data_IF_657053184958
#
_entry.id   IF_657053184958
#
_cell.length_a   1.000
_cell.length_b   1.000
_cell.length_c   1.000
_cell.angle_alpha   90.00
_cell.angle_beta   90.00
_cell.angle_gamma   90.00
#
_symmetry.space_group_name_H-M   'P 1'
#
loop_
_entity.id
_entity.type
_entity.pdbx_description
1 polymer ?
#
# COMPACT_ATOMS: atom_id res chain seq x y z
N UNK A 1 15.85 9.72 38.09
CA UNK A 1 15.45 9.21 37.04
C UNK A 1 13.68 8.15 37.37
N UNK A 2 12.70 9.05 36.85
CA UNK A 2 11.49 7.98 37.00
C UNK A 2 11.26 7.40 36.49
N UNK A 3 11.24 6.12 37.71
CA UNK A 3 10.20 5.13 37.01
C UNK A 3 9.45 4.62 35.50
N UNK A 4 8.55 5.73 35.37
CA UNK A 4 7.82 6.27 34.47
C UNK A 4 9.00 6.57 32.78
N UNK A 5 9.66 6.35 33.23
CA UNK A 5 10.49 7.28 31.92
C UNK A 5 10.42 6.38 30.64
N UNK A 6 10.40 6.37 29.57
CA UNK A 6 10.41 5.51 28.44
C UNK A 6 11.88 5.08 28.68
N UNK A 7 12.88 5.37 29.10
CA UNK A 7 14.36 4.84 29.54
C UNK A 7 14.42 4.42 30.21
N UNK A 8 13.57 4.10 31.52
CA UNK A 8 13.36 3.24 32.19
C UNK A 8 12.98 1.84 32.37
N UNK A 9 12.25 1.60 30.92
CA UNK A 9 11.12 0.08 30.89
C UNK A 9 12.44 -0.18 29.96
N UNK A 10 11.66 -1.29 30.09
CA UNK A 10 12.83 -2.91 29.46
C UNK A 10 12.67 -2.33 28.31
N UNK A 11 13.77 -2.96 27.05
CA UNK A 11 13.69 -2.71 25.91
C UNK A 11 12.20 -3.32 25.13
N UNK A 12 12.15 -4.22 25.73
CA UNK A 12 10.87 -5.42 25.09
C UNK A 12 9.37 -4.32 25.36
N UNK A 13 9.01 -3.87 25.93
CA UNK A 13 8.19 -2.72 26.56
C UNK A 13 7.89 -0.99 25.64
N UNK A 14 9.80 -0.78 25.64
CA UNK A 14 9.71 0.13 24.81
C UNK A 14 9.55 -0.11 23.36
N UNK A 15 9.80 -1.52 22.92
CA UNK A 15 9.84 -1.97 21.43
C UNK A 15 8.24 -2.02 21.62
N UNK A 16 6.83 -2.06 22.16
CA UNK A 16 5.78 -2.31 21.83
C UNK A 16 5.10 -1.00 21.80
N UNK A 17 5.77 -0.20 22.66
CA UNK A 17 5.25 1.34 22.61
C UNK A 17 5.24 2.13 21.48
N UNK A 18 6.51 1.53 20.91
CA UNK A 18 7.32 2.18 19.22
C UNK A 18 5.96 1.67 18.29
N UNK A 19 5.87 0.41 18.00
CA UNK A 19 5.01 -0.22 17.57
C UNK A 19 3.59 -0.10 17.23
N UNK A 20 3.49 0.41 18.89
CA UNK A 20 1.59 0.47 18.65
C UNK A 20 1.09 1.99 18.15
N UNK A 21 2.17 2.86 17.56
CA UNK A 21 1.80 4.06 16.53
C UNK A 21 1.55 3.63 15.89
N UNK A 22 2.05 2.48 15.03
CA UNK A 22 2.17 2.04 14.01
C UNK A 22 1.13 1.06 13.51
N UNK A 23 0.63 0.25 14.46
CA UNK A 23 -0.56 -0.75 14.87
C UNK A 23 -1.59 0.10 15.06
N UNK A 24 -1.94 1.17 15.40
CA UNK A 24 -3.13 1.91 15.66
C UNK A 24 -3.61 3.09 14.54
N UNK A 25 -2.35 3.01 13.41
CA UNK A 25 -3.03 3.51 12.07
C UNK A 25 -3.35 2.30 11.52
N UNK A 26 -2.77 1.00 11.43
CA UNK A 26 -3.64 -0.19 10.62
C UNK A 26 -4.79 -0.69 11.18
N UNK A 27 -5.25 -0.18 12.60
CA UNK A 27 -6.63 -0.31 12.81
C UNK A 27 -7.57 0.54 12.52
N UNK A 28 -7.20 2.03 12.60
CA UNK A 28 -7.98 2.90 11.77
C UNK A 28 -7.99 2.65 10.69
N UNK A 29 -7.18 2.40 9.40
CA UNK A 29 -7.55 2.28 8.63
C UNK A 29 -8.60 0.79 8.04
N UNK A 30 -8.34 -0.02 8.88
CA UNK A 30 -9.33 -1.44 8.87
C UNK A 30 -10.67 -0.82 9.00
N UNK A 31 -10.62 0.09 10.25
CA UNK A 31 -12.29 0.66 11.08
C UNK A 31 -12.97 0.97 9.82
N UNK A 32 -12.08 1.92 9.41
CA UNK A 32 -12.30 2.84 7.77
C UNK A 32 -13.16 1.92 6.86
N UNK A 33 -12.33 1.40 6.48
CA UNK A 33 -12.31 0.62 5.30
C UNK A 33 -13.88 -0.25 5.19
N UNK A 34 -13.52 -1.02 6.73
CA UNK A 34 -15.02 -1.83 6.60
C UNK A 34 -16.03 -1.38 6.80
N UNK A 35 -16.26 0.10 7.46
CA UNK A 35 -17.26 1.01 7.05
C UNK A 35 -17.44 0.89 5.77
N UNK A 36 -17.01 1.81 5.46
CA UNK A 36 -16.91 2.15 3.55
C UNK A 36 -17.44 0.68 2.81
N UNK A 37 -16.62 -0.43 3.32
CA UNK A 37 -17.19 -1.73 2.10
C UNK A 37 -18.39 -1.96 3.19
N UNK A 38 -18.38 -2.17 4.32
CA UNK A 38 -20.57 -2.19 4.67
C UNK A 38 -21.31 -1.32 4.01
N UNK A 39 -21.12 -0.12 3.97
CA UNK A 39 -22.10 0.91 3.33
C UNK A 39 -22.41 0.48 1.40
N UNK A 40 -21.00 0.38 1.14
CA UNK A 40 -20.93 0.89 -0.24
C UNK A 40 -20.42 -0.45 -1.37
N UNK A 41 -20.58 -1.36 -0.33
CA UNK A 41 -20.27 -2.37 -0.73
C UNK A 41 -18.58 -2.78 -1.45
N UNK A 42 -18.05 -3.60 -2.12
CA UNK A 42 -16.57 -3.31 -2.92
C UNK A 42 -16.92 -4.62 -3.88
N UNK A 43 -15.87 -4.34 -4.79
CA UNK A 43 -15.09 -5.67 -5.96
C UNK A 43 -14.47 -6.14 -5.65
N UNK A 44 -14.84 -7.52 -5.63
CA UNK A 44 -13.78 -8.51 -5.53
C UNK A 44 -13.02 -9.17 -6.94
N UNK A 45 -11.69 -9.71 -6.59
CA UNK A 45 -11.06 -10.27 -7.99
C UNK A 45 -11.58 -11.34 -8.83
N UNK A 46 -12.76 -11.61 -9.06
CA UNK A 46 -13.24 -12.43 -10.08
C UNK A 46 -14.16 -11.44 -10.78
N UNK A 47 -14.12 -11.95 -12.43
CA UNK A 47 -14.33 -10.96 -12.93
C UNK A 47 -15.98 -11.14 -13.92
N UNK A 48 -16.52 -9.98 -13.49
CA UNK A 48 -18.11 -10.45 -13.67
C UNK A 48 -18.31 -10.43 -15.72
N UNK A 49 -18.00 -9.69 -15.79
CA UNK A 49 -18.04 -9.28 -17.58
C UNK A 49 -16.43 -8.62 -18.35
N UNK A 50 -16.26 -9.43 -19.56
CA UNK A 50 -15.06 -8.60 -20.24
C UNK A 50 -16.08 -8.37 -21.77
N UNK A 51 -14.97 -7.11 -21.86
CA UNK A 51 -15.38 -6.50 -22.83
C UNK A 51 -14.60 -6.77 -24.15
N UNK A 52 -15.62 -6.94 -25.28
CA UNK A 52 -15.10 -7.70 -26.64
C UNK A 52 -14.38 -6.84 -27.22
N UNK A 53 -13.35 -7.07 -27.70
CA UNK A 53 -12.07 -6.87 -28.64
C UNK A 53 -10.81 -5.91 -28.01
N UNK A 54 -11.04 -6.37 -26.21
CA UNK A 54 -9.86 -6.11 -25.50
C UNK A 54 -8.77 -6.78 -25.56
N UNK A 55 -7.65 -6.49 -24.68
CA UNK A 55 -6.43 -7.39 -24.73
C UNK A 55 -6.83 -9.41 -23.71
N UNK A 56 -8.24 -8.66 -22.88
CA UNK A 56 -8.65 -9.31 -21.60
C UNK A 56 -9.65 -11.09 -22.68
N UNK A 57 -10.36 -10.43 -23.53
CA UNK A 57 -10.51 -10.77 -24.20
C UNK A 57 -10.10 -11.81 -25.24
N UNK A 58 -9.37 -11.42 -25.80
CA UNK A 58 -8.44 -11.60 -27.19
C UNK A 58 -7.19 -12.92 -26.12
N UNK A 59 -7.36 -12.50 -24.69
CA UNK A 59 -6.65 -13.51 -24.18
C UNK A 59 -7.33 -14.97 -23.67
N UNK A 60 -8.32 -14.95 -24.00
CA UNK A 60 -9.09 -15.91 -23.51
C UNK A 60 -9.77 -15.98 -21.70
N UNK A 61 -9.62 -14.84 -21.08
CA UNK A 61 -10.00 -14.51 -20.01
C UNK A 61 -11.79 -14.97 -20.40
N UNK A 62 -12.54 -15.20 -19.04
CA UNK A 62 -14.09 -15.45 -19.01
C UNK A 62 -14.62 -14.91 -17.84
N UNK A 63 -15.98 -14.85 -17.87
CA UNK A 63 -16.73 -14.31 -17.08
C UNK A 63 -16.47 -15.80 -15.82
N UNK A 64 -16.01 -15.56 -14.07
CA UNK A 64 -16.48 -16.45 -13.51
C UNK A 64 -14.39 -16.58 -12.94
N UNK A 65 -13.85 -16.13 -13.68
CA UNK A 65 -12.26 -16.20 -13.55
C UNK A 65 -11.62 -15.54 -12.30
N UNK A 66 -10.86 -15.52 -11.36
CA UNK A 66 -10.58 -15.10 -10.34
C UNK A 66 -9.24 -14.97 -10.63
N UNK A 67 -8.67 -13.38 -10.59
CA UNK A 67 -7.17 -13.66 -10.98
C UNK A 67 -6.50 -13.18 -9.51
N UNK A 68 -5.06 -13.98 -9.37
CA UNK A 68 -4.93 -14.41 -8.20
C UNK A 68 -3.71 -13.53 -8.22
N UNK A 69 -2.50 -13.82 -9.38
CA UNK A 69 -1.30 -13.18 -9.40
C UNK A 69 -1.24 -12.11 -10.64
N UNK A 70 -0.69 -11.20 -10.49
CA UNK A 70 -0.23 -10.42 -11.75
C UNK A 70 1.60 -10.28 -11.49
N UNK A 71 2.21 -10.65 -13.11
CA UNK A 71 3.60 -10.87 -12.65
C UNK A 71 4.25 -11.58 -11.92
N UNK A 72 3.95 -12.86 -11.10
CA UNK A 72 3.91 -13.51 -9.57
C UNK A 72 3.67 -12.78 -8.21
N UNK A 73 3.26 -11.57 -8.42
CA UNK A 73 2.99 -10.76 -7.43
C UNK A 73 1.60 -11.22 -7.20
N UNK A 74 0.95 -11.65 -5.81
CA UNK A 74 -0.05 -12.09 -5.18
C UNK A 74 -1.28 -10.78 -5.06
N UNK A 75 -2.09 -11.42 -5.39
CA UNK A 75 -3.55 -10.40 -5.66
C UNK A 75 -4.50 -10.36 -4.07
N UNK A 76 -4.38 -9.59 -3.48
CA UNK A 76 -5.64 -9.44 -2.39
C UNK A 76 -6.87 -8.78 -3.04
N UNK A 77 -6.57 -7.67 -3.96
CA UNK A 77 -8.21 -7.01 -4.11
C UNK A 77 -7.88 -7.00 -5.70
N UNK A 78 -9.05 -5.88 -6.05
CA UNK A 78 -8.78 -6.07 -7.45
C UNK A 78 -8.12 -4.57 -7.33
N UNK A 79 -7.31 -3.72 -6.77
CA UNK A 79 -6.97 -2.62 -7.16
C UNK A 79 -5.71 -3.19 -7.10
N UNK A 80 -4.92 -4.17 -6.47
CA UNK A 80 -3.95 -4.64 -6.90
C UNK A 80 -3.68 -5.30 -8.17
N UNK A 81 -4.72 -5.98 -8.95
CA UNK A 81 -4.38 -5.74 -10.90
C UNK A 81 -4.70 -4.54 -11.39
N UNK A 82 -5.45 -3.47 -11.07
CA UNK A 82 -5.65 -2.78 -11.80
C UNK A 82 -4.18 -1.85 -11.52
N UNK A 83 -3.62 -1.55 -10.37
CA UNK A 83 -2.49 -0.86 -10.09
C UNK A 83 -1.39 -2.18 -10.92
N UNK A 84 -1.11 -3.06 -10.81
CA UNK A 84 -0.17 -4.16 -11.30
C UNK A 84 -0.28 -3.95 -13.30
N UNK A 85 -1.66 -3.58 -13.75
CA UNK A 85 -1.46 -3.23 -15.35
C UNK A 85 -1.24 -1.62 -15.64
N UNK A 86 -0.98 -1.21 -14.80
CA UNK A 86 -0.93 0.39 -15.20
C UNK A 86 1.13 0.51 -14.52
N UNK A 87 1.27 -0.13 -14.03
CA UNK A 87 2.37 0.02 -13.51
C UNK A 87 3.64 -0.38 -14.30
N UNK A 88 3.09 -1.79 -15.43
CA UNK A 88 3.53 -2.34 -16.13
C UNK A 88 4.30 -1.68 -17.46
N UNK A 89 3.39 0.29 -17.66
CA UNK A 89 3.48 0.63 -19.12
C UNK A 89 3.55 0.32 -20.22
N UNK A 90 2.11 -0.78 -20.53
CA UNK A 90 2.75 -1.30 -21.82
C UNK A 90 2.76 -2.15 -21.66
N UNK A 91 3.97 -3.13 -21.53
CA UNK A 91 4.65 -4.10 -21.43
C UNK A 91 3.72 -4.88 -20.76
N UNK A 92 4.11 -6.95 -21.37
CA UNK A 92 3.26 -8.07 -21.13
C UNK A 92 3.19 -8.09 -19.57
N UNK A 93 2.11 -8.59 -19.23
CA UNK A 93 2.20 -9.02 -17.79
C UNK A 93 1.48 -10.47 -18.01
N UNK A 94 1.84 -11.33 -16.98
CA UNK A 94 1.36 -12.49 -16.97
C UNK A 94 0.13 -12.37 -15.93
N UNK A 95 -0.61 -13.17 -16.26
CA UNK A 95 -2.03 -13.12 -14.89
C UNK A 95 -2.20 -14.46 -14.55
N UNK A 96 -2.30 -15.20 -13.37
CA UNK A 96 -2.49 -16.48 -13.02
C UNK A 96 -3.99 -16.01 -12.79
N UNK A 97 -4.68 -16.87 -12.90
CA UNK A 97 -6.45 -17.02 -12.81
C UNK A 97 -6.38 -18.46 -12.06
N UNK A 98 -8.21 -18.37 -11.58
CA UNK A 98 -8.25 -19.74 -11.31
C UNK A 98 -9.54 -19.77 -11.94
N UNK A 99 -9.99 -20.79 -12.36
CA UNK A 99 -11.41 -20.86 -13.55
C UNK A 99 -11.43 -22.42 -12.88
N UNK A 100 -13.09 -23.15 -12.51
CA UNK A 100 -13.77 -23.99 -11.61
C UNK A 100 -12.84 -24.87 -10.38
N UNK A 101 -11.65 -24.32 -9.91
CA UNK A 101 -10.48 -24.80 -9.14
C UNK A 101 -9.40 -24.74 -10.02
N UNK A 102 -9.39 -24.97 -10.97
CA UNK A 102 -7.77 -24.95 -11.45
C UNK A 102 -7.35 -23.63 -11.91
N UNK A 103 -6.02 -23.71 -11.68
CA UNK A 103 -5.10 -22.62 -11.56
C UNK A 103 -4.77 -22.62 -13.28
N UNK A 104 -4.76 -21.04 -14.03
CA UNK A 104 -3.76 -21.02 -15.45
C UNK A 104 -3.09 -19.79 -15.59
N UNK A 105 -2.59 -20.01 -16.38
CA UNK A 105 -2.04 -18.22 -16.76
C UNK A 105 -1.94 -17.83 -17.84
N UNK A 106 -2.00 -16.05 -17.79
CA UNK A 106 -2.06 -16.12 -19.59
C UNK A 106 -1.30 -14.92 -19.25
N UNK A 107 -0.24 -14.57 -20.64
CA UNK A 107 0.23 -13.24 -20.98
C UNK A 107 -0.38 -12.36 -21.84
N UNK A 108 -0.85 -11.23 -21.48
CA UNK A 108 -1.79 -9.90 -21.95
C UNK A 108 -0.94 -8.84 -22.05
N UNK A 109 -0.91 -8.14 -23.17
CA UNK A 109 -0.22 -6.95 -23.41
C UNK A 109 -1.50 -5.37 -22.96
N UNK A 110 -1.77 -5.37 -22.04
CA UNK A 110 -2.45 -4.01 -21.88
C UNK A 110 -2.10 -3.10 -22.62
N UNK A 111 -3.28 -2.49 -23.43
CA UNK A 111 -4.18 -0.59 -24.03
C UNK A 111 -3.97 -0.04 -23.73
N UNK A 112 -3.33 1.14 -23.97
CA UNK A 112 -3.14 2.30 -23.17
C UNK A 112 -4.44 2.73 -23.72
N UNK A 113 -5.68 3.39 -22.49
CA UNK A 113 -7.00 4.42 -22.88
C UNK A 113 -6.63 5.64 -22.98
N UNK A 114 -6.55 6.60 -23.96
CA UNK A 114 -6.35 7.86 -24.25
C UNK A 114 -7.22 8.28 -23.43
N UNK A 115 -8.83 8.22 -23.73
CA UNK A 115 -10.07 8.70 -22.55
C UNK A 115 -9.57 8.63 -21.61
N UNK A 116 -9.40 7.33 -20.69
CA UNK A 116 -8.88 6.89 -18.57
C UNK A 116 -7.49 7.37 -18.62
N UNK A 117 -6.56 7.81 -19.94
CA UNK A 117 -5.27 8.54 -19.41
C UNK A 117 -4.29 7.35 -18.99
N UNK A 118 -4.99 5.54 -19.09
CA UNK A 118 -4.43 4.95 -18.30
C UNK A 118 -3.99 3.45 -19.17
N UNK A 119 -3.34 2.44 -18.56
CA UNK A 119 -3.37 1.43 -19.17
C UNK A 119 -4.41 0.47 -18.60
N UNK A 120 -5.29 -0.25 -19.94
CA UNK A 120 -6.59 -1.10 -19.14
C UNK A 120 -5.97 -2.81 -20.57
N UNK A 121 -6.77 -3.41 -19.76
CA UNK A 121 -7.30 -4.93 -19.83
C UNK A 121 -8.57 -5.40 -20.94
N UNK A 122 -9.57 -4.20 -20.52
CA UNK A 122 -10.89 -4.47 -20.51
C UNK A 122 -11.49 -5.52 -20.03
N UNK A 123 -11.68 -5.56 -18.18
CA UNK A 123 -12.66 -6.60 -17.24
C UNK A 123 -12.92 -5.79 -16.72
N UNK A 124 -14.33 -6.70 -16.18
CA UNK A 124 -14.97 -5.44 -15.16
C UNK A 124 -15.08 -6.57 -13.97
N UNK A 125 -14.74 -6.42 -12.63
CA UNK A 125 -14.97 -7.45 -11.68
C UNK A 125 -16.59 -7.44 -11.04
N UNK A 126 -16.90 -8.75 -9.86
CA UNK A 126 -18.02 -9.11 -9.73
C UNK A 126 -18.04 -8.17 -8.38
N UNK A 127 -19.04 -7.10 -8.35
CA UNK A 127 -19.69 -6.34 -7.15
C UNK A 127 -20.22 -7.22 -6.04
N UNK A 128 -19.39 -7.15 -4.56
CA UNK A 128 -20.56 -7.70 -3.27
C UNK A 128 -21.12 -6.15 -2.94
N UNK A 129 -22.80 -5.83 -3.18
CA UNK A 129 -23.11 -5.02 -3.14
C UNK A 129 -23.67 -4.73 -1.18
N UNK A 130 -24.32 -5.65 -1.26
CA UNK A 130 -24.77 -5.73 0.43
C UNK A 130 -23.54 -7.04 1.37
N UNK A 131 -22.64 -6.71 1.06
CA UNK A 131 -21.85 -7.47 2.35
C UNK A 131 -22.27 -8.04 3.72
N UNK A 132 -22.14 -8.93 3.89
CA UNK A 132 -22.17 -8.53 5.69
C UNK A 132 -20.89 -7.59 5.89
N UNK A 133 -21.00 -8.28 7.85
CA UNK A 133 -20.09 -7.25 8.67
C UNK A 133 -18.82 -8.01 8.54
N UNK A 134 -19.23 -9.38 8.67
CA UNK A 134 -17.50 -9.77 8.21
C UNK A 134 -16.94 -9.97 7.74
N UNK A 135 -17.82 -10.33 6.03
CA UNK A 135 -17.53 -9.59 4.71
C UNK A 135 -16.55 -8.42 4.52
N UNK A 136 -17.21 -7.45 4.94
CA UNK A 136 -16.57 -5.68 5.12
C UNK A 136 -15.15 -6.11 5.58
N UNK A 137 -15.48 -6.60 6.89
CA UNK A 137 -13.91 -6.80 7.50
C UNK A 137 -12.57 -7.42 7.22
N UNK A 138 -12.95 -8.73 6.89
CA UNK A 138 -12.26 -9.72 5.91
C UNK A 138 -11.49 -8.78 4.62
N UNK A 139 -12.34 -7.99 4.10
CA UNK A 139 -11.96 -7.55 2.95
C UNK A 139 -11.15 -6.24 3.19
N UNK A 140 -11.39 -5.47 4.55
CA UNK A 140 -10.59 -4.46 4.51
C UNK A 140 -9.70 -5.14 5.37
N UNK A 141 -9.33 -6.03 5.63
CA UNK A 141 -7.96 -6.76 5.69
C UNK A 141 -7.13 -7.21 4.39
N UNK A 142 -7.73 -7.65 3.30
CA UNK A 142 -6.98 -8.01 2.07
C UNK A 142 -6.66 -6.25 1.54
N UNK A 143 -7.64 -5.27 1.54
CA UNK A 143 -7.11 -4.35 1.16
C UNK A 143 -6.17 -3.31 2.06
N UNK A 144 -5.87 -3.74 3.39
CA UNK A 144 -4.76 -3.49 3.93
C UNK A 144 -3.58 -3.84 3.65
N UNK A 145 -3.53 -5.27 3.21
CA UNK A 145 -2.82 -6.21 2.80
C UNK A 145 -1.89 -5.55 1.27
N UNK A 146 -2.96 -5.10 0.25
CA UNK A 146 -3.10 -4.75 -0.80
C UNK A 146 -2.22 -3.74 -0.53
N UNK A 147 -2.98 -2.68 -0.10
CA UNK A 147 -2.33 -1.35 0.29
C UNK A 147 -0.16 -1.74 1.06
N UNK A 148 -0.05 -2.16 1.98
CA UNK A 148 0.89 -2.47 2.19
C UNK A 148 1.96 -2.78 1.22
N UNK A 149 1.51 -4.04 0.18
CA UNK A 149 1.68 -4.73 -1.00
C UNK A 149 2.40 -3.58 -1.50
N UNK A 150 1.34 -2.64 -2.23
CA UNK A 150 1.57 -1.68 -3.38
C UNK A 150 2.74 -0.40 -2.48
N UNK A 151 2.76 -0.30 -1.50
CA UNK A 151 3.81 0.84 -0.78
C UNK A 151 5.48 0.09 -1.03
N UNK A 152 5.34 -1.64 -0.49
CA UNK A 152 6.73 -1.74 -0.66
C UNK A 152 6.99 -2.10 -1.96
N UNK A 153 5.86 -2.51 -3.38
CA UNK A 153 6.44 -1.91 -4.94
C UNK A 153 6.91 -0.68 -5.05
N UNK A 154 6.10 0.40 -4.73
CA UNK A 154 6.74 1.63 -4.89
C UNK A 154 7.73 2.06 -4.44
N UNK A 155 8.08 1.40 -3.14
CA UNK A 155 9.74 2.03 -2.45
C UNK A 155 10.87 1.15 -3.24
N UNK A 156 10.28 -0.42 -4.12
CA UNK A 156 11.30 -1.29 -4.65
C UNK A 156 11.58 -0.06 -5.77
N UNK A 157 10.21 0.08 -6.74
CA UNK A 157 10.80 0.98 -8.39
C UNK A 157 11.17 2.12 -7.52
N UNK A 158 11.44 2.98 -7.11
CA UNK A 158 12.29 4.29 -6.50
C UNK A 158 13.70 3.77 -6.36
N UNK A 159 13.94 2.25 -5.73
CA UNK A 159 15.21 1.74 -5.29
C UNK A 159 15.87 1.54 -6.68
N UNK A 160 15.08 0.66 -7.21
CA UNK A 160 15.88 0.39 -8.77
C UNK A 160 16.17 0.82 -9.84
N UNK A 161 15.68 2.44 -9.74
CA UNK A 161 15.11 3.77 -10.58
C UNK A 161 14.07 2.79 -11.99
N UNK A 162 13.26 2.15 -11.75
CA UNK A 162 11.91 2.24 -12.54
C UNK A 162 11.26 3.26 -12.34
N UNK A 163 10.60 3.54 -10.94
CA UNK A 163 10.22 5.05 -10.96
C UNK A 163 10.85 6.47 -11.68
N UNK A 164 9.68 6.71 -12.39
CA UNK A 164 10.05 8.40 -12.49
C UNK A 164 10.09 9.12 -11.58
N UNK A 165 11.34 10.02 -10.83
CA UNK A 165 10.54 10.68 -9.76
C UNK A 165 9.61 11.79 -10.06
N UNK A 166 10.09 12.07 -11.29
CA UNK A 166 9.33 13.34 -11.38
C UNK A 166 8.03 13.37 -11.85
N UNK A 167 7.11 12.02 -11.79
CA UNK A 167 6.02 11.71 -12.50
C UNK A 167 5.40 10.85 -10.99
N UNK A 168 5.77 9.74 -10.73
CA UNK A 168 5.39 8.85 -9.87
C UNK A 168 5.37 9.14 -8.58
N UNK A 169 6.34 9.95 -8.13
CA UNK A 169 6.46 10.33 -6.38
C UNK A 169 5.85 11.39 -6.13
N UNK A 170 4.46 11.71 -4.95
CA UNK A 170 3.87 12.91 -5.00
C UNK A 170 4.59 13.27 -3.64
N UNK A 171 4.73 14.84 -3.50
CA UNK A 171 5.07 15.29 -1.82
C UNK A 171 3.84 16.25 -1.75
N UNK A 172 3.72 16.54 -0.63
CA UNK A 172 3.40 17.57 0.25
C UNK A 172 2.18 18.27 -0.21
N UNK A 173 2.53 19.25 -1.45
CA UNK A 173 1.10 19.82 -2.20
C UNK A 173 0.66 18.74 -2.96
N UNK A 174 1.19 17.69 -3.84
CA UNK A 174 0.02 16.40 -4.02
C UNK A 174 -0.83 16.16 -3.35
N UNK A 175 -0.23 15.97 -1.97
CA UNK A 175 -1.06 15.35 -0.89
C UNK A 175 -2.18 15.93 -0.65
N UNK A 176 -2.11 17.95 -0.90
CA UNK A 176 -2.91 18.72 -0.23
C UNK A 176 -4.22 18.20 -1.69
N UNK A 177 -3.67 18.60 -2.65
CA UNK A 177 -4.53 18.22 -3.85
C UNK A 177 -5.24 17.25 -3.91
N UNK A 178 -4.43 16.15 -3.66
CA UNK A 178 -5.21 14.68 -3.13
C UNK A 178 -6.88 14.95 -2.37
N UNK A 179 -6.14 15.71 -1.05
CA UNK A 179 -7.35 15.56 -0.51
C UNK A 179 -8.44 16.79 -0.53
N UNK A 180 -8.30 17.72 -1.16
CA UNK A 180 -8.77 18.67 -1.77
C UNK A 180 -9.86 17.69 -2.54
N UNK A 181 -9.25 17.30 -3.81
CA UNK A 181 -9.92 16.41 -4.74
C UNK A 181 -10.94 15.60 -3.95
N UNK A 182 -10.36 14.82 -3.38
CA UNK A 182 -11.34 13.86 -2.78
C UNK A 182 -12.21 14.56 -1.63
N UNK A 183 -12.38 15.84 -1.16
CA UNK A 183 -13.36 16.50 -0.07
C UNK A 183 -14.36 16.80 -0.92
N UNK A 184 -14.18 17.12 -2.34
CA UNK A 184 -15.15 17.72 -3.23
C UNK A 184 -15.79 16.63 -3.55
N UNK A 185 -15.33 15.47 -3.75
CA UNK A 185 -16.30 14.31 -4.14
C UNK A 185 -17.19 14.04 -3.28
N UNK A 186 -16.55 13.85 -1.93
CA UNK A 186 -17.19 13.51 -0.77
C UNK A 186 -16.45 13.25 0.88
N UNK A 187 -17.23 13.12 1.47
CA UNK A 187 -16.34 12.84 2.82
C UNK A 187 -16.03 11.14 2.65
N UNK A 188 -16.51 10.30 2.05
CA UNK A 188 -16.37 9.19 2.01
C UNK A 188 -14.98 8.72 1.12
N UNK A 189 -14.73 9.60 0.33
CA UNK A 189 -13.19 10.07 -0.94
C UNK A 189 -12.50 9.73 0.44
N UNK A 190 -12.91 11.41 1.10
CA UNK A 190 -11.79 11.57 2.05
C UNK A 190 -11.15 10.80 2.68
N UNK A 191 -12.56 9.62 3.80
CA UNK A 191 -11.95 8.97 4.70
C UNK A 191 -11.24 7.71 4.05
N UNK A 192 -11.55 7.39 2.98
CA UNK A 192 -10.76 6.14 2.22
C UNK A 192 -9.65 7.03 1.70
N UNK A 193 -8.98 8.33 1.30
CA UNK A 193 -7.38 9.07 1.77
C UNK A 193 -7.05 9.08 2.89
N UNK A 194 -7.33 9.07 3.65
CA UNK A 194 -7.65 8.67 5.19
C UNK A 194 -6.43 7.48 5.53
N UNK A 195 -7.59 6.52 4.89
CA UNK A 195 -6.80 4.66 5.21
C UNK A 195 -6.02 4.68 4.57
N UNK A 196 -5.57 4.90 3.60
CA UNK A 196 -4.28 5.03 2.39
C UNK A 196 -3.00 5.48 3.04
N UNK A 197 -3.40 6.65 3.88
CA UNK A 197 -2.16 7.28 4.50
C UNK A 197 -2.07 6.68 5.61
N UNK A 198 -2.47 6.21 6.34
CA UNK A 198 -2.77 5.59 7.82
C UNK A 198 -1.63 4.61 7.25
N UNK A 199 -2.56 3.57 6.59
CA UNK A 199 -1.22 2.38 5.99
C UNK A 199 -0.31 2.78 5.41
N UNK A 200 -0.11 3.84 4.50
CA UNK A 200 1.19 4.42 4.21
C UNK A 200 2.67 4.92 5.50
N UNK A 201 2.02 5.58 6.23
CA UNK A 201 2.35 5.81 7.32
C UNK A 201 2.65 5.11 8.49
N UNK A 202 1.49 4.23 8.41
CA UNK A 202 2.08 2.94 9.38
C UNK A 202 3.78 1.85 8.46
N UNK A 203 3.56 1.97 7.60
CA UNK A 203 4.62 1.10 6.62
C UNK A 203 5.99 1.82 7.14
N UNK A 204 6.38 3.25 6.78
CA UNK A 204 7.58 3.91 6.39
C UNK A 204 7.40 3.58 7.88
N UNK A 205 6.77 4.25 9.03
CA UNK A 205 7.49 4.48 10.33
C UNK A 205 7.78 2.83 10.44
N UNK A 206 7.31 1.82 9.88
CA UNK A 206 7.95 0.65 10.19
C UNK A 206 9.66 0.35 9.16
N UNK A 207 9.68 0.76 8.37
CA UNK A 207 10.94 0.91 7.89
C UNK A 207 12.29 0.83 8.90
N UNK A 208 13.26 0.60 8.89
CA UNK A 208 14.57 0.11 9.52
C UNK A 208 15.44 1.20 8.82
N UNK A 209 14.64 2.82 9.45
CA UNK A 209 15.54 3.92 8.74
C UNK A 209 16.03 4.54 10.12
N UNK A 210 17.19 5.20 10.07
CA UNK A 210 17.31 6.07 10.89
C UNK A 210 16.19 7.52 11.56
N UNK A 211 16.07 7.72 12.68
CA UNK A 211 14.60 8.91 12.77
C UNK A 211 12.82 8.68 12.77
N UNK A 212 13.17 7.68 12.56
CA UNK A 212 11.79 6.33 12.03
C UNK A 212 11.87 5.49 13.15
N UNK A 213 10.44 4.58 13.84
CA UNK A 213 10.04 4.05 14.73
C UNK A 213 10.54 2.98 14.45
N UNK A 214 10.96 2.39 13.46
CA UNK A 214 11.27 0.73 12.73
C UNK A 214 12.87 1.02 12.77
N UNK A 215 13.74 2.31 12.93
CA UNK A 215 14.77 2.69 13.44
C UNK A 215 15.26 2.40 14.73
N UNK A 216 14.46 2.80 15.23
CA UNK A 216 14.10 3.06 16.71
C UNK A 216 14.25 1.39 17.48
N UNK A 217 13.23 0.36 16.48
CA UNK A 217 12.95 -0.61 16.88
C UNK A 217 14.26 -1.22 16.64
N UNK A 218 14.88 -1.76 15.75
CA UNK A 218 16.25 -2.04 15.01
C UNK A 218 16.91 -2.03 16.39
N UNK A 219 17.40 -0.71 16.64
CA UNK A 219 18.43 -0.74 17.90
C UNK A 219 17.77 -1.08 18.81
N UNK A 220 16.60 -1.17 19.33
CA UNK A 220 16.17 -1.90 20.76
C UNK A 220 16.33 -3.29 20.77
N UNK A 221 15.82 -4.11 19.32
CA UNK A 221 16.48 -5.34 19.09
C UNK A 221 17.72 -5.43 19.42
N UNK A 222 18.75 -4.79 18.94
CA UNK A 222 20.16 -5.10 18.89
C UNK A 222 20.50 -4.96 19.95
N UNK A 223 19.79 -4.15 21.15
CA UNK A 223 20.36 -4.36 22.75
C UNK A 223 19.62 -5.42 23.24
N UNK A 224 18.57 -5.60 22.84
CA UNK A 224 17.89 -7.22 23.63
C UNK A 224 18.67 -8.55 23.28
N UNK A 225 19.71 -8.30 22.01
CA UNK A 225 20.59 -9.73 21.46
C UNK A 225 21.46 -9.24 22.16
N UNK A 226 22.52 -8.14 22.12
CA UNK A 226 23.91 -8.11 22.78
C UNK A 226 23.91 -7.92 24.38
N UNK A 227 22.59 -7.73 25.01
CA UNK A 227 22.11 -7.59 26.39
C UNK A 227 23.22 -5.99 26.64
N UNK A 228 23.45 -5.10 25.78
CA UNK A 228 24.24 -4.00 25.73
C UNK A 228 23.93 -2.63 25.08
N UNK A 229 23.86 -1.57 26.01
CA UNK A 229 23.16 -0.48 25.59
C UNK A 229 23.91 -0.01 24.58
N UNK A 230 23.23 0.54 23.12
CA UNK A 230 24.32 1.22 21.97
C UNK A 230 24.25 2.88 22.87
N UNK A 231 25.14 3.25 23.17
CA UNK A 231 25.46 4.74 23.06
C UNK A 231 24.49 5.16 22.66
N UNK A 232 24.42 6.32 23.40
CA UNK A 232 23.35 7.50 23.01
C UNK A 232 24.25 8.55 21.65
N UNK A 233 24.99 8.25 21.88
CA UNK A 233 26.22 9.52 20.91
C UNK A 233 25.81 8.86 19.56
N UNK A 234 25.97 7.26 19.29
CA UNK A 234 25.71 6.74 18.06
C UNK A 234 24.08 7.22 17.49
N UNK A 235 23.29 6.65 18.49
CA UNK A 235 22.29 6.72 18.73
C UNK A 235 21.38 8.16 18.15
N UNK A 236 22.46 9.01 18.75
CA UNK A 236 21.86 10.31 18.24
C UNK A 236 22.13 11.24 17.19
N UNK A 237 23.77 10.07 16.93
CA UNK A 237 24.02 10.72 15.26
C UNK A 237 23.30 9.91 14.18
N UNK A 238 22.81 8.56 14.20
CA UNK A 238 22.26 8.03 13.65
C UNK A 238 20.89 9.02 13.63
N UNK A 239 19.96 9.61 14.27
CA UNK A 239 18.76 9.73 13.94
C UNK A 239 19.08 11.29 13.34
N UNK A 240 19.87 11.82 13.63
CA UNK A 240 20.25 13.49 13.09
C UNK A 240 20.80 13.35 11.41
N UNK A 241 21.46 11.86 11.37
CA UNK A 241 21.58 11.88 9.86
C UNK A 241 20.19 11.40 8.75
N UNK A 242 19.93 10.46 9.95
CA UNK A 242 18.22 10.13 9.10
C UNK A 242 17.18 11.23 8.68
N UNK A 243 17.42 12.04 10.17
CA UNK A 243 16.51 13.20 9.93
C UNK A 243 16.92 14.36 8.69
N UNK A 244 17.75 14.70 8.62
CA UNK A 244 18.17 15.45 7.48
C UNK A 244 18.31 14.77 6.48
N UNK A 245 18.58 13.70 6.00
CA UNK A 245 18.23 12.86 4.71
C UNK A 245 16.62 13.05 4.36
N UNK A 246 15.55 12.92 5.22
CA UNK A 246 14.19 12.88 5.35
C UNK A 246 13.51 14.35 5.21
N UNK A 247 14.37 15.36 5.64
CA UNK A 247 14.20 16.57 5.39
C UNK A 247 14.94 16.55 3.85
N UNK A 248 15.87 16.81 3.21
CA UNK A 248 16.61 16.90 1.96
C UNK A 248 15.54 16.17 0.84
N UNK A 249 15.07 15.08 1.10
CA UNK A 249 14.37 13.89 0.20
C UNK A 249 12.71 15.02 0.23
N UNK A 250 12.20 15.45 1.54
CA UNK A 250 11.12 15.98 1.20
C UNK A 250 11.04 17.54 0.34
N UNK A 251 12.38 18.08 0.92
CA UNK A 251 12.37 19.29 0.31
C UNK A 251 12.45 19.32 -1.32
N UNK A 252 13.37 18.00 -1.64
CA UNK A 252 13.90 17.92 -3.35
C UNK A 252 12.02 17.68 -4.01
N UNK A 253 11.34 16.87 -2.92
CA UNK A 253 10.30 16.25 -3.57
C UNK A 253 8.61 17.45 -3.90
N UNK A 254 8.97 18.76 -2.46
CA UNK A 254 8.60 19.48 -3.17
C UNK A 254 9.16 20.64 -3.81
N UNK A 255 9.80 21.03 -4.09
CA UNK A 255 10.08 21.30 -5.36
C UNK A 255 9.60 21.46 -6.29
N UNK A 256 9.69 19.59 -6.39
CA UNK A 256 9.23 19.54 -7.69
C UNK A 256 7.88 19.47 -8.08
N UNK A 257 7.03 19.34 -7.17
CA UNK A 257 5.39 19.65 -6.93
C UNK A 257 4.82 21.00 -7.53
#
# INVERSE_FOLDING_TARGET
DDERSFSAKSPLRRISIILAGAFMNFVLAIVILSTIFNIFGFATTSLDRIEAGTPAASAGLMPGDRITRVNGSKVFTNSDISVGVNMNKGKKIDLEYERGGLKDTVTIEPAYIEDEGRYMIGVYFKGEENPSILSSIKESFNETASLISQTFKGLKMIFTGEANLKTDVGGPVTIIKMSAGAAEVGVWNLMKLVAILSVSIAVFNLLPFPALDGGWAVILFIELITRRKVPDKIVGALNTVGFMLLIGVMILVTIKD
#
